data_IF_922705275429
#
_entry.id   IF_922705275429
#
_cell.length_a   1.000
_cell.length_b   1.000
_cell.length_c   1.000
_cell.angle_alpha   90.00
_cell.angle_beta   90.00
_cell.angle_gamma   90.00
#
_symmetry.space_group_name_H-M   'P 1'
#
loop_
_entity.id
_entity.type
_entity.pdbx_description
1 polymer ?
#
# COMPACT_ATOMS: atom_id res chain seq x y z
N UNK A 1 13.76 -16.99 1.17
CA UNK A 1 14.10 -15.55 2.10
C UNK A 1 15.25 -15.80 2.40
N UNK A 2 16.24 -17.07 3.25
CA UNK A 2 17.46 -16.71 3.34
C UNK A 2 18.59 -16.31 2.13
N UNK A 3 18.29 -16.94 0.73
CA UNK A 3 19.04 -16.81 -0.40
C UNK A 3 18.55 -15.38 -0.62
N UNK A 4 17.61 -14.62 -0.67
CA UNK A 4 17.27 -13.58 -1.37
C UNK A 4 17.26 -12.18 -0.34
N UNK A 5 17.60 -12.61 0.82
CA UNK A 5 18.10 -11.58 1.94
C UNK A 5 19.32 -11.41 2.90
N UNK A 6 19.76 -12.53 3.02
CA UNK A 6 21.10 -12.70 4.23
C UNK A 6 22.10 -13.18 3.16
N UNK A 7 21.89 -13.55 2.25
CA UNK A 7 23.43 -13.87 1.68
C UNK A 7 23.86 -12.50 0.84
N UNK A 8 25.39 -12.24 1.57
CA UNK A 8 25.67 -11.20 0.99
C UNK A 8 26.80 -11.38 -0.33
N UNK A 9 27.21 -12.66 -0.13
CA UNK A 9 27.59 -12.90 -2.03
C UNK A 9 26.45 -13.35 -2.66
N UNK A 10 27.11 -13.18 -4.03
CA UNK A 10 26.80 -13.90 -5.31
C UNK A 10 26.27 -15.21 -5.40
N UNK A 11 25.08 -15.77 -5.78
CA UNK A 11 24.79 -17.11 -5.58
C UNK A 11 25.82 -18.21 -6.67
N UNK A 12 26.03 -18.95 -6.19
CA UNK A 12 26.88 -19.88 -7.20
C UNK A 12 25.63 -20.29 -8.48
N UNK A 13 26.35 -20.52 -9.80
CA UNK A 13 25.11 -20.76 -10.86
C UNK A 13 24.71 -21.99 -10.59
N UNK A 14 25.32 -22.90 -10.11
CA UNK A 14 24.66 -24.82 -9.66
C UNK A 14 23.25 -24.49 -8.26
N UNK A 15 23.81 -23.44 -7.30
CA UNK A 15 22.44 -22.86 -6.43
C UNK A 15 21.49 -22.69 -6.98
N UNK A 16 21.39 -21.61 -7.98
CA UNK A 16 20.38 -20.95 -8.82
C UNK A 16 20.02 -21.97 -9.62
N UNK A 17 20.77 -22.70 -10.29
CA UNK A 17 19.82 -24.08 -10.96
C UNK A 17 19.17 -25.03 -9.99
N UNK A 18 19.60 -25.20 -9.11
CA UNK A 18 18.53 -26.06 -7.64
C UNK A 18 18.06 -25.53 -7.18
N UNK A 19 17.81 -24.61 -7.13
CA UNK A 19 16.05 -23.44 -6.41
C UNK A 19 15.56 -23.41 -7.85
N UNK A 20 15.96 -23.42 -8.89
CA UNK A 20 15.05 -22.88 -10.37
C UNK A 20 14.34 -23.90 -10.23
N UNK A 21 14.82 -25.69 -10.21
CA UNK A 21 14.03 -27.01 -10.47
C UNK A 21 13.10 -27.29 -8.80
N UNK A 22 13.32 -26.83 -8.25
CA UNK A 22 12.42 -27.06 -6.48
C UNK A 22 11.58 -25.80 -6.63
N UNK A 23 11.50 -24.55 -7.27
CA UNK A 23 10.31 -23.77 -7.34
C UNK A 23 8.66 -24.59 -7.17
N UNK A 24 8.36 -25.51 -7.72
CA UNK A 24 7.07 -26.22 -7.95
C UNK A 24 6.71 -26.73 -6.45
N UNK A 25 7.94 -27.09 -5.52
CA UNK A 25 7.86 -27.18 -4.01
C UNK A 25 6.90 -25.76 -3.16
N UNK A 26 6.72 -24.32 -3.85
CA UNK A 26 6.44 -23.47 -3.00
C UNK A 26 4.98 -23.62 -3.67
N UNK A 27 4.78 -24.30 -4.54
CA UNK A 27 2.71 -24.17 -4.73
C UNK A 27 2.06 -25.14 -3.61
N UNK A 28 3.03 -25.72 -2.62
CA UNK A 28 2.70 -26.27 -1.85
C UNK A 28 2.60 -26.32 -0.64
N UNK A 29 2.91 -24.70 -0.18
CA UNK A 29 3.03 -24.27 1.08
C UNK A 29 1.44 -23.03 1.07
N UNK A 30 0.85 -23.22 2.06
CA UNK A 30 -0.53 -22.26 2.49
C UNK A 30 0.16 -20.93 1.94
N UNK A 31 -1.04 -20.19 1.93
CA UNK A 31 -0.91 -18.75 1.10
C UNK A 31 -0.84 -17.72 2.36
N UNK A 32 -0.72 -18.01 3.63
CA UNK A 32 -0.39 -17.19 5.10
C UNK A 32 1.19 -17.26 4.93
N UNK A 33 1.60 -18.61 4.76
CA UNK A 33 3.47 -18.95 4.75
C UNK A 33 3.92 -18.26 3.64
N UNK A 34 3.17 -17.95 2.40
CA UNK A 34 4.14 -17.16 1.29
C UNK A 34 3.78 -16.11 1.79
N UNK A 35 2.85 -14.97 2.30
CA UNK A 35 2.54 -13.78 2.60
C UNK A 35 3.71 -13.57 3.69
N UNK A 36 3.77 -14.29 4.87
CA UNK A 36 4.72 -14.15 6.19
C UNK A 36 5.93 -14.18 5.73
N UNK A 37 6.50 -14.80 4.61
CA UNK A 37 7.83 -14.73 3.90
C UNK A 37 8.13 -13.61 3.17
N UNK A 38 6.86 -12.78 2.41
CA UNK A 38 6.85 -12.22 1.34
C UNK A 38 7.17 -10.61 2.36
N UNK A 39 6.25 -11.49 3.37
CA UNK A 39 6.16 -9.93 4.66
C UNK A 39 7.72 -9.70 5.21
N UNK A 40 8.49 -10.49 5.42
CA UNK A 40 9.82 -10.47 6.03
C UNK A 40 11.30 -10.39 5.38
N UNK A 41 10.36 -10.42 3.83
CA UNK A 41 11.37 -10.12 2.76
C UNK A 41 11.44 -8.43 2.44
N UNK A 42 9.86 -8.07 2.23
CA UNK A 42 9.92 -6.68 1.97
C UNK A 42 10.05 -5.72 3.26
N UNK A 43 10.21 -6.46 4.77
CA UNK A 43 10.66 -5.54 5.76
C UNK A 43 12.03 -5.57 5.70
N UNK A 44 12.69 -6.40 5.45
CA UNK A 44 14.00 -6.53 4.85
C UNK A 44 14.70 -4.82 4.65
N UNK A 45 15.54 -4.17 4.97
CA UNK A 45 16.26 -2.93 4.72
C UNK A 45 17.19 -3.10 3.11
N UNK A 46 16.43 -3.93 2.67
CA UNK A 46 17.56 -4.43 1.09
C UNK A 46 16.47 -4.22 0.23
N UNK A 47 15.34 -3.72 0.06
CA UNK A 47 14.09 -3.61 -1.27
C UNK A 47 15.18 -3.08 -2.92
N UNK A 48 16.02 -2.10 -2.16
CA UNK A 48 16.98 -1.52 -3.22
C UNK A 48 17.70 -2.79 -3.77
N UNK A 49 18.60 -3.48 -2.72
CA UNK A 49 19.32 -4.32 -3.50
C UNK A 49 18.84 -5.87 -4.26
N UNK A 50 17.24 -6.00 -3.44
CA UNK A 50 16.54 -6.94 -4.05
C UNK A 50 16.32 -6.62 -5.62
N UNK A 51 15.86 -5.15 -5.95
CA UNK A 51 15.56 -4.87 -7.20
C UNK A 51 16.65 -4.78 -8.31
N UNK A 52 17.64 -4.70 -7.54
CA UNK A 52 19.47 -4.93 -8.72
C UNK A 52 19.57 -5.91 -8.94
N UNK A 53 19.49 -7.18 -8.17
CA UNK A 53 20.01 -8.50 -7.95
C UNK A 53 19.03 -9.24 -9.53
N UNK A 54 19.22 -9.74 -10.29
CA UNK A 54 18.64 -10.34 -11.64
C UNK A 54 18.21 -11.62 -11.09
N UNK A 55 18.83 -12.32 -10.25
CA UNK A 55 18.47 -13.20 -9.72
C UNK A 55 16.95 -13.27 -8.62
N UNK A 56 17.42 -12.73 -7.69
CA UNK A 56 16.39 -12.21 -7.06
C UNK A 56 15.04 -12.15 -7.35
N UNK A 57 15.50 -10.57 -8.39
CA UNK A 57 13.96 -10.46 -8.95
C UNK A 57 12.97 -11.80 -9.95
N UNK A 58 13.97 -12.32 -10.75
CA UNK A 58 13.85 -13.47 -11.08
C UNK A 58 12.68 -14.58 -10.59
N UNK A 59 13.21 -14.61 -9.26
CA UNK A 59 12.33 -15.58 -8.22
C UNK A 59 11.24 -15.08 -7.96
N UNK A 60 11.16 -13.63 -7.12
CA UNK A 60 10.13 -13.51 -6.86
C UNK A 60 9.12 -13.52 -7.98
N UNK A 61 9.28 -12.64 -8.66
CA UNK A 61 8.51 -12.50 -10.38
C UNK A 61 7.97 -14.03 -10.32
N UNK A 62 8.69 -15.22 -10.30
CA UNK A 62 7.48 -16.51 -10.39
C UNK A 62 7.16 -17.07 -9.44
N UNK A 63 7.34 -16.70 -8.22
CA UNK A 63 6.93 -16.84 -6.52
C UNK A 63 5.69 -16.06 -6.69
N UNK A 64 5.67 -14.94 -6.80
CA UNK A 64 4.85 -13.65 -6.58
C UNK A 64 4.41 -13.02 -7.91
N UNK A 65 4.21 -13.56 -9.21
CA UNK A 65 4.00 -13.24 -9.89
C UNK A 65 2.70 -11.79 -10.33
N UNK A 66 2.56 -11.65 -9.03
CA UNK A 66 1.37 -9.95 -9.27
C UNK A 66 1.97 -9.04 -8.77
N UNK A 67 3.45 -9.01 -8.62
CA UNK A 67 4.52 -8.37 -7.70
C UNK A 67 5.25 -7.38 -9.13
N UNK A 68 4.10 -6.98 -9.77
CA UNK A 68 4.29 -6.21 -11.52
C UNK A 68 5.57 -5.12 -10.99
N UNK A 69 5.57 -4.51 -10.24
CA UNK A 69 6.57 -2.95 -9.95
C UNK A 69 6.95 -2.77 -9.07
N UNK A 70 8.69 -3.85 -9.02
CA UNK A 70 9.63 -3.83 -8.47
C UNK A 70 10.81 -2.56 -9.07
N UNK A 71 10.49 -2.77 -9.91
CA UNK A 71 11.54 -1.09 -10.74
C UNK A 71 11.61 0.07 -10.06
N UNK A 72 10.53 0.34 -9.24
CA UNK A 72 9.82 1.14 -8.43
C UNK A 72 11.03 1.59 -7.69
N UNK A 73 11.63 0.77 -7.23
CA UNK A 73 12.71 0.78 -6.28
C UNK A 73 13.95 1.45 -6.51
N UNK A 74 14.12 1.28 -8.12
CA UNK A 74 15.35 2.07 -8.85
C UNK A 74 15.26 3.07 -8.68
N UNK A 75 14.49 3.60 -8.78
CA UNK A 75 14.31 5.11 -9.55
C UNK A 75 13.31 6.00 -8.60
N UNK A 76 13.25 6.06 -6.92
CA UNK A 76 12.91 6.29 -5.76
C UNK A 76 13.77 8.10 -5.71
N UNK A 77 13.09 8.84 -5.99
CA UNK A 77 13.52 10.14 -5.52
C UNK A 77 13.72 10.36 -4.17
N UNK A 78 15.02 11.39 -3.89
CA UNK A 78 15.53 11.24 -2.53
C UNK A 78 14.13 11.11 -1.38
N UNK A 79 13.56 11.96 -1.34
CA UNK A 79 12.28 12.11 -0.28
C UNK A 79 11.58 10.45 -0.26
N UNK A 80 11.09 9.98 -1.06
CA UNK A 80 11.03 8.64 -1.24
C UNK A 80 12.08 7.48 -0.19
N UNK A 81 13.16 7.91 -0.77
CA UNK A 81 14.56 6.72 -0.44
C UNK A 81 14.73 7.02 1.22
N UNK A 82 14.50 8.58 2.12
CA UNK A 82 14.56 8.19 3.20
C UNK A 82 12.98 7.62 4.22
N UNK A 83 11.62 7.68 3.03
CA UNK A 83 10.23 7.29 3.59
C UNK A 83 10.60 5.69 3.92
N UNK A 84 11.07 4.78 2.61
CA UNK A 84 11.01 3.43 2.09
C UNK A 84 11.44 2.70 3.69
N UNK A 85 12.06 2.95 4.52
CA UNK A 85 12.07 1.83 6.09
C UNK A 85 11.25 2.44 6.69
N UNK A 86 10.21 3.46 6.59
CA UNK A 86 9.34 3.86 7.68
C UNK A 86 7.92 3.50 7.27
N UNK A 87 7.93 3.57 5.75
CA UNK A 87 6.35 2.08 5.68
C UNK A 87 6.33 1.01 5.78
N UNK A 88 5.15 0.83 5.85
CA UNK A 88 4.60 -0.58 6.68
C UNK A 88 4.01 -1.75 5.58
N UNK A 89 4.28 -2.88 5.64
CA UNK A 89 3.94 -4.06 4.62
C UNK A 89 3.33 -4.00 3.56
N UNK A 90 1.93 -3.27 4.28
CA UNK A 90 0.41 -3.24 3.15
C UNK A 90 0.84 -2.18 2.38
N UNK A 91 1.49 -0.79 2.43
CA UNK A 91 1.85 0.22 1.49
C UNK A 91 3.29 -0.40 0.85
N UNK A 92 4.12 -0.85 0.65
CA UNK A 92 5.00 -1.83 0.33
C UNK A 92 4.24 -2.43 -1.02
N UNK A 93 3.48 -3.48 -0.72
CA UNK A 93 2.53 -4.25 -1.56
C UNK A 93 1.95 -3.80 -2.36
N UNK A 94 0.73 -2.35 -1.93
CA UNK A 94 0.41 -1.61 -2.64
C UNK A 94 1.18 -0.83 -3.66
N UNK A 95 2.23 -0.97 -3.65
CA UNK A 95 3.46 0.38 -4.39
C UNK A 95 3.52 -0.90 -5.63
N UNK A 96 3.43 -2.50 -5.22
CA UNK A 96 3.99 -3.43 -6.17
C UNK A 96 3.09 -4.60 -6.74
N UNK A 97 1.69 -4.15 -6.65
CA UNK A 97 0.32 -4.60 -6.77
C UNK A 97 -0.74 -3.98 -7.71
N UNK A 98 -0.39 -2.49 -7.07
CA UNK A 98 -1.86 -1.34 -7.90
C UNK A 98 -1.20 -1.12 -9.62
N UNK A 99 -1.75 -1.61 -10.32
CA UNK A 99 -2.02 -0.85 -11.80
C UNK A 99 -3.35 -0.59 -12.46
N UNK A 100 -3.56 -0.52 -13.96
CA UNK A 100 -4.37 -0.26 -14.35
C UNK A 100 -5.39 -1.54 -14.62
N UNK A 101 -4.81 -2.59 -14.06
CA UNK A 101 -5.59 -3.50 -14.51
C UNK A 101 -6.35 -4.18 -13.03
N UNK A 102 -6.96 -5.54 -12.73
CA UNK A 102 -6.98 -6.27 -11.99
C UNK A 102 -6.29 -7.18 -11.18
N UNK A 103 -4.95 -6.81 -11.53
CA UNK A 103 -4.12 -7.45 -10.39
C UNK A 103 -4.36 -7.31 -9.45
N UNK A 104 -4.43 -5.76 -8.83
CA UNK A 104 -4.85 -6.05 -7.14
C UNK A 104 -5.94 -7.30 -6.72
N UNK A 105 -7.18 -6.88 -7.25
CA UNK A 105 -8.52 -8.22 -6.99
C UNK A 105 -7.67 -9.46 -7.05
N UNK A 106 -6.98 -9.80 -8.26
CA UNK A 106 -6.31 -11.21 -7.96
C UNK A 106 -5.52 -11.22 -6.76
N UNK A 107 -4.63 -10.49 -6.68
CA UNK A 107 -3.95 -10.85 -5.78
C UNK A 107 -4.31 -10.75 -3.87
N UNK A 108 -5.42 -9.75 -3.62
CA UNK A 108 -6.16 -9.87 -2.65
C UNK A 108 -6.74 -11.38 -2.60
N UNK A 109 -7.27 -11.80 -3.46
CA UNK A 109 -8.28 -13.06 -3.63
C UNK A 109 -7.06 -14.58 -3.80
N UNK A 110 -6.25 -14.20 -3.99
CA UNK A 110 -4.99 -15.18 -4.13
C UNK A 110 -4.38 -15.59 -2.55
N UNK A 111 -4.66 -14.49 -1.99
CA UNK A 111 -3.46 -14.16 -0.76
C UNK A 111 -4.61 -13.82 0.44
N UNK A 112 -4.73 -14.57 1.71
CA UNK A 112 -5.74 -14.10 2.66
C UNK A 112 -5.34 -13.34 3.15
N UNK A 113 -5.46 -12.24 3.18
CA UNK A 113 -5.03 -10.71 3.81
C UNK A 113 -6.20 -10.67 4.45
N UNK A 114 -5.67 -10.14 6.26
CA UNK A 114 -7.24 -9.37 6.79
C UNK A 114 -7.78 -7.87 5.98
N UNK A 115 -9.29 -8.44 6.92
CA UNK A 115 -10.59 -7.35 5.90
C UNK A 115 -9.51 -5.78 6.25
N UNK A 116 -9.25 -5.36 6.76
CA UNK A 116 -8.60 -4.38 7.26
C UNK A 116 -6.94 -3.78 6.13
N UNK A 117 -6.80 -5.11 5.68
CA UNK A 117 -5.79 -4.81 5.29
C UNK A 117 -5.70 -4.83 3.58
N UNK A 118 -7.35 -5.39 3.55
CA UNK A 118 -7.40 -5.82 1.61
C UNK A 118 -8.39 -4.81 1.99
N UNK A 119 -9.20 -3.73 2.51
CA UNK A 119 -10.00 -2.26 2.34
C UNK A 119 -8.95 -1.32 2.25
N UNK A 120 -7.92 -1.14 2.80
CA UNK A 120 -6.67 -0.48 2.72
C UNK A 120 -5.92 -0.58 1.31
N UNK A 121 -5.57 -1.91 1.39
CA UNK A 121 -5.44 -2.01 -0.30
C UNK A 121 -6.16 -1.38 -1.43
N UNK A 122 -7.37 -1.89 -1.58
CA UNK A 122 -8.42 -1.32 -2.26
C UNK A 122 -8.40 -0.12 -2.45
N UNK A 123 -8.97 0.42 -0.88
CA UNK A 123 -9.15 1.80 -1.11
C UNK A 123 -7.76 2.75 -1.81
N UNK A 124 -6.66 2.42 -1.66
CA UNK A 124 -5.64 2.95 -2.51
C UNK A 124 -5.52 1.96 -4.15
N UNK A 125 -6.33 1.38 -4.40
CA UNK A 125 -6.67 0.55 -5.97
C UNK A 125 -7.32 1.86 -6.02
N UNK A 126 -8.72 1.65 -6.27
CA UNK A 126 -9.95 2.59 -6.70
C UNK A 126 -9.23 4.13 -6.89
N UNK A 127 -8.19 4.65 -5.60
CA UNK A 127 -8.07 6.18 -5.60
C UNK A 127 -7.36 6.38 -6.69
N UNK A 128 -6.31 4.86 -7.22
CA UNK A 128 -5.50 5.06 -8.57
C UNK A 128 -6.08 5.14 -9.79
N UNK A 129 -7.28 3.86 -10.14
CA UNK A 129 -8.01 3.81 -10.72
C UNK A 129 -8.51 5.31 -11.68
N UNK A 130 -9.35 6.09 -10.19
CA UNK A 130 -10.01 7.02 -10.48
C UNK A 130 -9.01 8.24 -10.48
N UNK A 131 -8.19 8.51 -10.81
CA UNK A 131 -7.43 9.34 -11.53
C UNK A 131 -6.18 10.10 -10.01
N UNK A 132 -5.59 9.09 -9.85
CA UNK A 132 -4.85 9.96 -8.53
C UNK A 132 -2.90 10.59 -9.24
N UNK A 133 -2.34 9.76 -10.20
CA UNK A 133 -1.59 10.37 -10.77
C UNK A 133 -1.56 11.58 -11.95
N UNK A 134 -2.69 12.10 -12.05
CA UNK A 134 -3.03 12.93 -13.46
C UNK A 134 -3.84 14.43 -12.76
N UNK A 135 -4.40 14.17 -11.58
CA UNK A 135 -4.41 15.48 -11.16
C UNK A 135 -4.37 16.49 -9.53
N UNK A 136 -4.02 17.64 -9.76
CA UNK A 136 -3.81 18.08 -8.62
C UNK A 136 -4.62 18.17 -7.62
N UNK A 137 -4.82 17.00 -6.37
CA UNK A 137 -5.55 17.15 -5.41
C UNK A 137 -5.96 18.16 -4.64
N UNK A 138 -7.29 18.93 -4.75
CA UNK A 138 -7.42 20.22 -3.94
C UNK A 138 -7.58 19.94 -2.58
N UNK A 139 -7.40 20.92 -1.86
CA UNK A 139 -7.61 20.80 0.02
C UNK A 139 -8.89 20.27 0.06
N UNK A 140 -9.97 21.16 -0.61
CA UNK A 140 -11.58 19.99 -0.57
C UNK A 140 -11.26 18.82 -0.80
N UNK A 141 -11.14 18.23 -1.62
CA UNK A 141 -10.76 16.33 -1.75
C UNK A 141 -10.48 15.92 -1.17
N UNK A 142 -8.95 16.81 -0.47
CA UNK A 142 -8.14 15.76 0.62
C UNK A 142 -9.15 15.85 1.91
N UNK A 143 -9.10 16.73 2.50
CA UNK A 143 -10.44 16.64 3.88
C UNK A 143 -11.50 15.97 3.32
N UNK A 144 -11.93 15.80 2.19
CA UNK A 144 -13.18 14.79 2.00
C UNK A 144 -12.80 13.45 2.12
N UNK A 145 -11.34 12.92 1.87
CA UNK A 145 -10.58 11.65 2.25
C UNK A 145 -10.69 11.30 3.63
N UNK A 146 -9.47 12.17 3.99
CA UNK A 146 -9.63 12.45 5.33
C UNK A 146 -10.66 12.01 6.06
N UNK A 147 -11.47 12.91 6.06
CA UNK A 147 -12.83 13.00 6.92
C UNK A 147 -13.19 11.04 6.68
N UNK A 148 -13.72 11.34 5.42
CA UNK A 148 -14.73 9.38 5.05
C UNK A 148 -13.98 8.85 5.11
N UNK A 149 -12.51 8.46 4.53
CA UNK A 149 -11.19 7.12 4.74
C UNK A 149 -10.36 7.42 5.60
N UNK A 150 -10.33 8.47 6.61
CA UNK A 150 -9.38 8.36 7.90
C UNK A 150 -8.08 8.79 7.12
N UNK A 151 -7.26 9.36 8.20
CA UNK A 151 -5.87 9.19 7.93
C UNK A 151 -5.16 8.54 7.23
N UNK A 152 -5.05 7.18 7.69
CA UNK A 152 -4.05 6.28 7.29
C UNK A 152 -4.08 6.02 5.62
N UNK A 153 -5.47 5.83 5.31
CA UNK A 153 -5.54 5.72 3.11
C UNK A 153 -5.11 7.22 2.76
N UNK A 154 -5.43 8.04 3.61
CA UNK A 154 -4.69 9.53 3.13
C UNK A 154 -3.67 9.96 2.95
N UNK A 155 -2.77 9.41 4.08
CA UNK A 155 -1.47 9.56 4.30
C UNK A 155 -0.95 8.43 3.26
N UNK A 156 -1.19 7.27 3.01
CA UNK A 156 -1.11 6.33 1.96
C UNK A 156 -1.53 7.02 0.28
N UNK A 157 -2.18 7.47 -0.13
CA UNK A 157 -2.24 7.96 -1.13
C UNK A 157 -1.64 9.23 -1.25
N UNK A 158 -0.98 9.98 -0.40
CA UNK A 158 0.02 10.87 -0.62
C UNK A 158 1.68 9.89 -0.81
N UNK A 159 1.84 9.32 0.09
CA UNK A 159 2.69 8.35 -0.17
C UNK A 159 3.29 7.94 -1.26
N UNK A 160 2.03 7.38 -1.41
CA UNK A 160 2.09 6.46 -3.09
C UNK A 160 2.14 7.49 -4.44
N UNK A 161 1.49 8.53 -4.38
CA UNK A 161 2.49 9.39 -5.44
C UNK A 161 3.72 10.55 -5.04
N UNK A 162 4.07 10.34 -3.92
CA UNK A 162 5.60 10.73 -3.91
C UNK A 162 6.15 9.53 -4.51
N UNK A 163 6.15 8.25 -4.15
CA UNK A 163 7.04 7.33 -4.41
C UNK A 163 6.54 6.87 -5.95
N UNK A 164 5.86 7.47 -6.93
CA UNK A 164 5.56 7.16 -8.22
C UNK A 164 5.99 8.28 -8.99
N UNK A 165 6.30 9.32 -8.15
CA UNK A 165 6.64 10.46 -9.17
C UNK A 165 8.64 10.42 -8.76
N UNK A 166 9.17 10.60 -10.27
CA UNK A 166 10.83 11.11 -9.93
C UNK A 166 10.80 11.88 -9.36
N UNK A 167 10.51 13.27 -9.59
CA UNK A 167 10.93 14.62 -8.76
C UNK A 167 10.01 14.88 -8.01
N UNK A 168 11.13 15.51 -7.06
CA UNK A 168 10.36 15.62 -5.90
C UNK A 168 8.86 17.14 -5.80
N UNK A 169 7.77 16.64 -5.84
CA UNK A 169 7.02 17.74 -5.60
C UNK A 169 6.56 18.62 -4.12
N UNK A 170 7.66 19.69 -3.92
CA UNK A 170 7.28 20.01 -2.11
C UNK A 170 5.53 20.51 -1.98
N UNK A 171 4.65 20.93 -2.36
CA UNK A 171 3.39 20.67 -2.07
C UNK A 171 2.79 19.38 -2.03
N UNK A 172 3.12 18.05 -2.50
CA UNK A 172 2.91 16.51 -1.93
C UNK A 172 3.49 16.47 -0.55
N UNK A 173 4.84 16.92 -0.41
CA UNK A 173 5.51 16.77 0.98
C UNK A 173 4.49 17.50 1.95
N UNK A 174 4.66 18.57 1.59
CA UNK A 174 3.80 19.71 2.60
C UNK A 174 2.50 19.03 3.12
N UNK A 175 1.75 18.74 1.78
CA UNK A 175 0.40 17.79 2.49
C UNK A 175 0.98 16.55 3.13
N UNK A 176 1.32 16.16 2.70
CA UNK A 176 1.92 14.63 3.87
C UNK A 176 2.42 14.86 5.28
N UNK A 177 2.95 15.95 5.30
CA UNK A 177 3.98 16.18 6.70
C UNK A 177 2.00 16.74 7.43
N UNK A 178 1.69 17.56 6.80
CA UNK A 178 0.42 18.17 7.19
C UNK A 178 -0.70 17.39 7.75
N UNK A 179 -1.10 16.63 7.11
CA UNK A 179 -2.20 15.26 7.39
C UNK A 179 -1.59 14.41 8.09
N UNK A 180 -0.65 13.71 8.24
CA UNK A 180 0.43 12.77 8.80
C UNK A 180 0.03 12.98 10.35
N UNK A 181 0.24 14.55 10.80
CA UNK A 181 0.03 15.16 12.04
C UNK A 181 -1.59 15.29 12.48
N UNK A 182 -2.23 15.76 11.55
CA UNK A 182 -3.54 16.23 11.70
C UNK A 182 -4.49 15.36 12.65
N UNK A 183 -5.04 15.64 14.09
CA UNK A 183 -5.80 15.67 14.53
C UNK A 183 -7.08 15.09 13.15
N UNK A 184 -7.85 14.16 13.03
CA UNK A 184 -9.64 14.10 12.64
C UNK A 184 -10.31 15.16 13.18
N UNK A 185 -10.97 15.40 12.41
CA UNK A 185 -11.95 16.35 12.69
C UNK A 185 -13.06 15.55 13.29
N UNK A 186 -13.68 16.06 14.66
CA UNK A 186 -14.85 15.57 14.89
C UNK A 186 -16.09 15.93 14.24
N UNK A 187 -17.40 15.81 14.40
CA UNK A 187 -18.79 16.39 13.88
C UNK A 187 -18.67 17.14 14.93
N UNK A 188 -19.19 18.54 15.07
CA UNK A 188 -19.46 19.29 16.09
C UNK A 188 -20.84 18.93 16.48
N UNK A 189 -21.92 18.30 15.95
CA UNK A 189 -22.93 17.76 16.55
C UNK A 189 -23.10 15.98 16.64
N UNK A 190 -22.85 15.34 17.35
CA UNK A 190 -23.15 14.07 17.90
C UNK A 190 -24.78 13.51 17.38
N UNK A 191 -24.97 12.22 16.95
CA UNK A 191 -25.95 11.85 16.60
C UNK A 191 -27.01 11.64 17.53
N UNK A 192 -26.29 11.63 19.43
CA UNK A 192 -27.13 11.46 20.56
C UNK A 192 -27.94 12.89 20.59
N UNK A 193 -27.00 14.24 20.56
CA UNK A 193 -27.39 15.81 20.24
C UNK A 193 -28.58 15.79 19.26
N UNK A 194 -28.79 15.30 18.48
CA UNK A 194 -29.76 15.47 17.32
C UNK A 194 -31.01 14.36 17.88
N UNK A 195 -30.65 12.94 18.76
CA UNK A 195 -31.82 12.29 19.02
C UNK A 195 -32.45 13.09 20.45
N UNK A 196 -31.83 13.53 21.73
CA UNK A 196 -32.12 14.16 22.76
C UNK A 196 -32.50 15.49 22.40
N UNK A 197 -32.01 16.25 22.00
CA UNK A 197 -32.47 17.45 21.52
C UNK A 197 -33.47 18.02 20.60
N UNK A 198 -33.59 17.07 19.31
CA UNK A 198 -34.51 17.03 18.18
C UNK A 198 -35.47 16.32 18.42
N UNK A 199 -34.98 15.28 18.61
CA UNK A 199 -36.33 14.17 19.10
C UNK A 199 -36.23 13.29 17.63
N UNK A 200 -34.88 12.79 17.12
CA UNK A 200 -35.05 12.72 16.15
C UNK A 200 -34.53 10.80 16.23
N UNK A 201 -36.02 9.71 15.83
CA UNK A 201 -35.66 8.54 16.01
C UNK A 201 -34.13 8.23 15.29
N UNK A 202 -33.51 7.43 15.94
CA UNK A 202 -32.08 6.49 15.28
C UNK A 202 -33.30 5.34 14.56
N UNK A 203 -32.43 6.26 13.19
CA UNK A 203 -33.12 5.79 11.40
C UNK A 203 -31.86 5.69 10.55
N UNK A 204 -32.62 5.75 9.41
CA UNK A 204 -31.00 6.04 8.28
C UNK A 204 -31.45 7.28 8.02
N UNK A 205 -33.07 8.04 8.45
CA UNK A 205 -32.71 9.62 8.41
C UNK A 205 -32.04 10.30 9.07
N UNK A 206 -31.83 9.60 10.53
CA UNK A 206 -30.24 10.05 11.57
C UNK A 206 -29.60 10.31 10.57
N UNK A 207 -28.96 9.26 10.03
CA UNK A 207 -27.26 8.73 9.58
C UNK A 207 -27.67 9.85 7.95
N UNK A 208 -28.64 10.24 7.33
CA UNK A 208 -28.57 11.38 6.11
C UNK A 208 -28.36 12.57 6.76
N UNK A 209 -29.27 12.71 7.34
CA UNK A 209 -28.98 14.93 8.42
C UNK A 209 -27.17 14.67 8.94
N UNK A 210 -26.81 13.65 9.76
CA UNK A 210 -25.08 13.51 9.79
C UNK A 210 -24.57 14.11 8.47
N UNK A 211 -24.96 13.41 7.63
CA UNK A 211 -23.68 13.81 6.66
C UNK A 211 -24.57 14.82 5.62
N UNK A 212 -24.73 15.59 6.12
CA UNK A 212 -25.24 17.20 5.87
C UNK A 212 -24.95 18.29 6.34
N UNK A 213 -24.09 17.82 7.04
CA UNK A 213 -23.78 18.60 8.52
C UNK A 213 -22.35 18.41 8.69
#
# INVERSE_FOLDING_TARGET
>A
RFFLGYSKQKHKPDTIKFIKMNLDGITKLSKERLVDELKKILNMKILHNLSKDKFSKEIIEIVFPELKHFKIFFNLNSYAKKLVNEVDFIFLISLLVIDETDNTDYFLYKFNLSKKDQKRIKSLDDFYKEKILSKKLTKKELNKIFYYKGREVLVDILNFKIFKTKKIDNDIIELFNFYSYRKMPILPIKAETLIERYKIKQSKTLGDKLKLI
#
